data_IF_565358924049
#
_entry.id   IF_565358924049
#
_cell.length_a   1.000
_cell.length_b   1.000
_cell.length_c   1.000
_cell.angle_alpha   90.00
_cell.angle_beta   90.00
_cell.angle_gamma   90.00
#
_symmetry.space_group_name_H-M   'P 1'
#
loop_
_entity.id
_entity.type
_entity.pdbx_description
1 polymer ?
#
# COMPACT_ATOMS: atom_id res chain seq x y z
N UNK A 1 -13.18 -1.31 20.65
CA UNK A 1 -11.96 -0.64 21.82
C UNK A 1 -11.10 0.00 20.94
N UNK A 2 -10.19 0.38 21.61
CA UNK A 2 -9.45 1.26 21.67
C UNK A 2 -8.08 0.58 20.78
N UNK A 3 -7.76 1.09 19.78
CA UNK A 3 -6.66 0.23 18.36
C UNK A 3 -5.77 1.40 18.24
N UNK A 4 -4.69 1.88 18.53
CA UNK A 4 -3.41 1.93 17.66
C UNK A 4 -2.83 1.71 16.29
N UNK A 5 -2.67 3.03 15.54
CA UNK A 5 -2.49 2.75 14.24
C UNK A 5 -1.10 3.32 13.91
N UNK A 6 -0.46 2.68 13.49
CA UNK A 6 1.03 2.69 13.44
C UNK A 6 1.13 3.41 11.85
N UNK A 7 1.25 4.80 11.56
CA UNK A 7 1.01 5.76 10.90
C UNK A 7 1.16 7.20 11.14
N UNK A 8 1.65 7.92 9.97
CA UNK A 8 1.92 9.26 10.07
C UNK A 8 0.72 9.86 9.26
N UNK A 9 0.55 8.74 8.33
CA UNK A 9 -0.56 9.05 6.59
C UNK A 9 -1.66 9.05 7.35
N UNK A 10 -2.05 10.41 7.26
CA UNK A 10 -3.23 10.93 7.89
C UNK A 10 -4.86 10.48 6.29
N UNK A 11 -3.90 10.48 5.16
CA UNK A 11 -4.68 9.28 4.15
C UNK A 11 -5.31 7.58 5.00
N UNK A 12 -4.45 7.13 5.31
CA UNK A 12 -4.44 6.00 5.53
C UNK A 12 -5.58 5.70 7.10
N UNK A 13 -5.18 6.55 7.84
CA UNK A 13 -5.89 6.90 9.09
C UNK A 13 -7.32 6.68 8.54
N UNK A 14 -7.59 8.16 7.33
CA UNK A 14 -9.29 7.79 7.36
C UNK A 14 -9.53 6.85 6.92
N UNK A 15 -8.86 5.95 5.73
CA UNK A 15 -9.31 4.59 5.17
C UNK A 15 -9.73 4.02 6.37
N UNK A 16 -8.31 4.11 7.51
CA UNK A 16 -8.58 3.00 8.62
C UNK A 16 -9.85 3.31 9.79
N UNK A 17 -10.42 4.44 9.62
CA UNK A 17 -11.28 4.78 10.03
C UNK A 17 -12.99 4.56 9.73
N UNK A 18 -12.72 4.73 8.46
CA UNK A 18 -14.15 3.95 7.87
C UNK A 18 -14.12 2.75 7.78
N UNK A 19 -12.88 1.65 7.71
CA UNK A 19 -13.18 0.45 7.29
C UNK A 19 -13.34 -0.35 9.18
N UNK A 20 -12.69 -0.01 9.98
CA UNK A 20 -12.30 -0.45 11.54
C UNK A 20 -14.41 0.35 12.14
N UNK A 21 -15.04 0.49 11.82
CA UNK A 21 -16.06 0.85 12.25
C UNK A 21 -16.65 0.01 13.77
N UNK A 22 -16.85 0.50 14.86
CA UNK A 22 -17.37 0.02 15.75
C UNK A 22 -15.52 0.03 16.86
N UNK A 23 -14.49 1.23 16.31
CA UNK A 23 -13.46 0.98 16.46
C UNK A 23 -12.59 2.11 17.21
N UNK A 24 -12.32 2.91 17.95
CA UNK A 24 -11.66 3.96 17.71
C UNK A 24 -10.11 3.42 17.75
N UNK A 25 -9.99 4.56 16.21
CA UNK A 25 -8.31 4.85 15.97
C UNK A 25 -7.47 5.64 16.04
N UNK A 26 -6.72 5.39 16.72
CA UNK A 26 -5.89 6.39 17.68
C UNK A 26 -3.97 6.75 16.20
N UNK A 27 -3.57 7.55 16.49
CA UNK A 27 -2.59 7.67 15.23
C UNK A 27 -1.56 8.35 16.65
N UNK A 28 -0.21 8.17 16.32
CA UNK A 28 0.74 8.66 17.32
C UNK A 28 0.85 10.34 17.44
N UNK A 29 0.45 10.96 16.02
CA UNK A 29 0.40 12.32 16.47
C UNK A 29 -1.11 12.80 17.22
N UNK A 30 -2.32 12.10 17.18
CA UNK A 30 -3.31 12.22 17.98
C UNK A 30 -3.34 12.57 19.66
N UNK A 31 -1.68 11.77 20.12
CA UNK A 31 -1.40 11.19 21.72
C UNK A 31 0.10 12.50 21.68
N UNK A 32 0.42 13.10 20.74
CA UNK A 32 1.84 13.71 20.78
C UNK A 32 2.41 12.62 20.81
N UNK A 33 2.63 11.62 20.05
CA UNK A 33 3.58 10.84 20.08
C UNK A 33 4.62 10.89 18.89
N UNK A 34 5.96 10.95 19.31
CA UNK A 34 7.01 11.29 17.95
C UNK A 34 6.80 10.04 17.42
N UNK A 35 6.95 9.52 16.20
CA UNK A 35 7.16 8.23 15.61
C UNK A 35 7.36 8.68 14.05
N UNK A 36 8.45 7.88 14.01
CA UNK A 36 9.57 7.56 12.15
C UNK A 36 10.08 6.67 12.68
N UNK A 37 9.76 4.96 13.13
CA UNK A 37 10.72 4.31 12.93
C UNK A 37 11.22 4.29 11.61
N UNK A 38 12.64 3.42 11.37
CA UNK A 38 12.92 3.23 10.25
C UNK A 38 12.92 2.07 9.77
N UNK A 39 12.09 2.01 8.52
CA UNK A 39 12.10 0.25 7.70
C UNK A 39 12.59 -0.49 7.42
N UNK A 40 13.16 -0.94 7.95
CA UNK A 40 14.83 -1.65 7.24
C UNK A 40 14.06 -2.49 7.07
N UNK A 41 13.07 -3.49 6.33
CA UNK A 41 12.63 -4.60 6.72
C UNK A 41 12.68 -4.93 4.75
N UNK A 42 12.75 -5.80 3.85
CA UNK A 42 12.37 -6.12 2.38
C UNK A 42 11.60 -6.93 1.92
N UNK A 43 10.24 -6.33 2.72
CA UNK A 43 8.96 -7.00 2.43
C UNK A 43 7.82 -6.43 3.23
N UNK A 44 6.73 -6.08 2.58
CA UNK A 44 5.71 -5.21 3.42
C UNK A 44 5.59 -5.63 4.92
N UNK A 45 5.14 -7.27 4.77
CA UNK A 45 5.18 -7.55 6.01
C UNK A 45 6.54 -7.12 7.11
N UNK A 46 7.22 -7.14 6.73
CA UNK A 46 8.52 -6.95 7.79
C UNK A 46 8.66 -5.44 8.39
N UNK A 47 8.71 -4.60 7.31
CA UNK A 47 7.91 -3.11 7.79
C UNK A 47 6.76 -3.02 8.60
N UNK A 48 5.80 -3.51 8.06
CA UNK A 48 4.63 -3.32 8.97
C UNK A 48 4.83 -4.25 10.29
N UNK A 49 5.20 -4.90 10.32
CA UNK A 49 6.02 -5.79 11.89
C UNK A 49 6.80 -4.30 12.70
N UNK A 50 7.89 -4.09 11.77
CA UNK A 50 8.74 -3.42 12.83
C UNK A 50 7.81 -1.93 12.72
N UNK A 51 6.97 -1.45 12.07
CA UNK A 51 6.14 -0.10 12.73
C UNK A 51 5.18 -0.47 14.07
N UNK A 52 5.02 -1.83 13.94
CA UNK A 52 3.84 -2.85 14.73
C UNK A 52 4.25 -2.42 16.37
N UNK A 53 5.74 -3.01 16.45
CA UNK A 53 6.23 -3.31 17.90
C UNK A 53 6.78 -1.76 17.76
N UNK A 54 7.55 -1.11 17.18
CA UNK A 54 7.90 0.41 17.45
C UNK A 54 6.86 1.00 18.17
N UNK A 55 5.78 1.11 17.73
CA UNK A 55 4.52 1.79 18.39
C UNK A 55 4.14 1.32 20.03
N UNK A 56 4.18 -0.25 19.78
CA UNK A 56 3.82 -1.32 20.59
C UNK A 56 4.53 -0.92 22.18
N UNK A 57 5.90 -0.68 22.08
CA UNK A 57 6.47 -0.30 22.91
C UNK A 57 6.84 0.76 23.75
N UNK A 58 5.92 2.11 22.94
CA UNK A 58 5.56 2.64 23.79
C UNK A 58 4.48 3.01 24.41
N UNK A 59 3.49 2.34 23.60
CA UNK A 59 1.80 2.83 24.29
C UNK A 59 1.51 1.58 24.81
N UNK A 60 2.25 0.52 24.34
CA UNK A 60 1.86 -0.87 25.41
C UNK A 60 0.29 -1.17 25.16
N UNK A 61 -0.02 -1.05 24.24
CA UNK A 61 -1.72 -1.41 23.82
C UNK A 61 -1.56 -2.12 22.48
N UNK A 62 -3.06 -3.11 22.14
CA UNK A 62 -2.71 -3.44 20.68
C UNK A 62 -2.43 -2.42 19.42
N UNK A 63 -1.51 -2.45 18.56
CA UNK A 63 -1.07 -2.13 17.47
C UNK A 63 -1.70 -2.70 16.31
N UNK A 64 -2.03 -1.85 15.61
CA UNK A 64 -2.17 -2.01 13.65
C UNK A 64 -1.63 -1.36 13.03
N UNK A 65 -0.46 -2.12 12.15
CA UNK A 65 0.70 -1.70 11.44
C UNK A 65 0.55 -2.08 9.97
N UNK A 66 0.15 -1.30 8.72
CA UNK A 66 0.20 -1.58 7.43
C UNK A 66 1.25 -0.86 6.66
N UNK A 67 1.86 -1.46 5.97
CA UNK A 67 2.79 -1.55 5.11
C UNK A 67 2.14 -1.74 3.33
N UNK A 68 2.35 -1.11 2.63
CA UNK A 68 1.45 -0.98 0.93
C UNK A 68 2.23 -0.34 -0.10
N UNK A 69 1.63 -1.28 -1.51
CA UNK A 69 2.39 -0.39 -2.45
C UNK A 69 1.82 -0.96 -3.78
N UNK A 70 2.41 -0.73 -4.56
CA UNK A 70 2.43 -0.97 -6.43
C UNK A 70 3.20 -2.28 -6.78
N UNK A 71 3.06 -2.65 -7.02
CA UNK A 71 4.11 -3.93 -7.87
C UNK A 71 3.57 -4.67 -9.80
N UNK A 72 4.62 -3.93 -10.17
CA UNK A 72 4.03 -4.14 -11.56
C UNK A 72 4.91 -5.50 -12.07
N UNK A 73 4.20 -6.03 -12.47
CA UNK A 73 4.83 -8.02 -13.00
C UNK A 73 5.82 -7.65 -13.43
N UNK A 74 5.41 -6.71 -14.77
CA UNK A 74 6.76 -6.58 -16.02
C UNK A 74 8.28 -5.96 -15.50
N UNK A 75 7.83 -5.42 -14.31
CA UNK A 75 9.32 -4.99 -13.29
C UNK A 75 9.61 -6.03 -12.26
N UNK A 76 9.00 -7.34 -12.27
CA UNK A 76 9.55 -8.09 -11.08
C UNK A 76 9.25 -8.01 -9.52
N UNK A 77 7.87 -6.87 -9.86
CA UNK A 77 7.24 -6.33 -8.57
C UNK A 77 7.65 -4.93 -8.53
N UNK A 78 8.64 -4.41 -9.30
CA UNK A 78 9.15 -3.48 -8.80
C UNK A 78 7.87 -2.11 -8.40
N UNK A 79 7.81 -1.21 -7.72
CA UNK A 79 8.51 -0.38 -7.00
C UNK A 79 8.77 -1.69 -5.28
N UNK A 80 7.21 -2.34 -5.08
CA UNK A 80 7.34 -2.94 -4.62
C UNK A 80 7.18 -1.90 -2.50
N UNK A 81 7.96 -2.04 -2.11
CA UNK A 81 7.74 -1.62 -0.63
C UNK A 81 8.22 -0.11 -0.93
N UNK A 82 9.36 0.35 -2.00
CA UNK A 82 9.91 1.76 -2.83
C UNK A 82 8.30 2.69 -3.02
N UNK A 83 7.47 2.32 -3.33
CA UNK A 83 6.39 3.31 -3.88
C UNK A 83 6.21 4.09 -3.12
N UNK A 84 6.28 4.57 -2.04
CA UNK A 84 6.30 5.93 -1.61
C UNK A 84 7.13 7.02 -2.26
N UNK A 85 8.58 6.46 -2.05
CA UNK A 85 9.39 7.42 -2.47
C UNK A 85 10.37 6.94 -3.63
N UNK A 86 9.57 6.14 -4.13
CA UNK A 86 10.17 5.78 -5.68
C UNK A 86 10.12 6.97 -6.88
N UNK A 87 11.27 7.43 -7.18
CA UNK A 87 12.01 8.50 -7.90
C UNK A 87 12.97 7.77 -9.27
N UNK A 88 11.76 6.79 -9.87
CA UNK A 88 12.38 7.08 -11.28
C UNK A 88 13.24 4.96 -11.32
N UNK A 89 13.86 4.52 -12.21
CA UNK A 89 14.31 3.89 -12.41
C UNK A 89 15.76 3.74 -11.64
N UNK A 90 16.77 4.74 -11.93
CA UNK A 90 17.98 4.92 -11.58
C UNK A 90 17.58 5.23 -9.74
N UNK A 91 16.75 5.91 -9.14
CA UNK A 91 16.41 6.29 -7.80
C UNK A 91 15.07 5.56 -7.43
N UNK A 92 15.26 3.88 -7.04
CA UNK A 92 14.07 3.15 -6.75
C UNK A 92 13.76 3.25 -5.00
N UNK A 93 14.97 3.76 -4.53
CA UNK A 93 14.59 4.05 -2.91
C UNK A 93 14.59 5.74 -2.62
N UNK A 94 14.12 6.16 -3.69
CA UNK A 94 14.20 7.86 -3.57
C UNK A 94 15.39 8.47 -3.48
N UNK A 95 15.05 9.23 -3.78
CA UNK A 95 16.70 10.36 -4.45
C UNK A 95 17.76 10.47 -3.23
N UNK A 96 18.72 10.43 -3.24
CA UNK A 96 20.04 10.46 -2.28
C UNK A 96 20.11 11.24 -1.60
N UNK A 97 19.45 12.70 -1.97
CA UNK A 97 19.74 14.08 -1.44
C UNK A 97 18.35 14.26 -0.67
N UNK A 98 17.65 13.41 -0.52
CA UNK A 98 16.13 13.66 -0.01
C UNK A 98 15.06 14.11 -0.70
N UNK A 99 15.77 14.71 -1.50
CA UNK A 99 14.43 15.63 -2.71
C UNK A 99 13.47 14.22 -3.16
N UNK A 100 11.83 14.79 -2.38
CA UNK A 100 10.63 13.92 -2.84
C UNK A 100 10.18 14.58 -4.04
N UNK A 101 10.04 14.11 -5.47
CA UNK A 101 9.38 14.20 -6.56
C UNK A 101 7.64 14.21 -6.47
N UNK A 102 7.13 14.74 -7.46
CA UNK A 102 5.29 14.59 -7.39
C UNK A 102 5.15 13.24 -7.51
N UNK A 103 3.60 12.88 -7.26
CA UNK A 103 3.10 11.52 -7.47
C UNK A 103 2.93 11.86 -9.15
N UNK A 104 2.59 12.67 -9.93
CA UNK A 104 2.39 12.61 -11.20
C UNK A 104 4.12 12.36 -11.91
N UNK A 105 5.01 12.55 -11.15
CA UNK A 105 6.19 11.87 -12.01
C UNK A 105 6.66 10.90 -11.89
N UNK A 106 6.27 9.94 -10.40
CA UNK A 106 6.16 8.94 -10.26
C UNK A 106 5.33 7.68 -11.16
N UNK A 107 3.87 8.56 -11.60
CA UNK A 107 3.29 7.88 -11.88
C UNK A 107 3.78 7.79 -14.01
N UNK A 108 4.25 8.61 -14.43
CA UNK A 108 5.11 9.04 -15.36
C UNK A 108 6.28 7.97 -15.47
N UNK A 109 7.58 7.82 -14.76
CA UNK A 109 8.51 7.11 -14.57
C UNK A 109 8.08 5.46 -14.47
N UNK A 110 6.94 5.55 -13.75
CA UNK A 110 6.14 3.90 -13.78
C UNK A 110 5.80 3.11 -14.90
N UNK A 111 5.09 4.10 -15.60
CA UNK A 111 4.81 3.93 -16.86
C UNK A 111 5.20 3.57 -17.94
N UNK A 112 6.45 4.53 -18.29
CA UNK A 112 7.51 4.55 -19.02
C UNK A 112 8.53 3.36 -18.92
N UNK A 113 8.64 3.28 -17.45
CA UNK A 113 9.75 1.77 -17.44
C UNK A 113 8.76 0.93 -17.60
N UNK A 114 7.69 0.55 -17.16
CA UNK A 114 6.52 -0.82 -17.87
C UNK A 114 6.47 -0.52 -19.33
N UNK A 115 6.18 0.56 -20.01
CA UNK A 115 6.37 0.20 -21.42
C UNK A 115 8.28 -0.12 -21.89
N UNK A 116 8.50 0.63 -21.48
CA UNK A 116 10.18 -0.15 -21.75
C UNK A 116 9.96 -1.56 -21.91
N UNK A 117 9.85 -1.76 -20.28
CA UNK A 117 10.20 -3.88 -20.01
C UNK A 117 9.78 -4.40 -21.00
N UNK A 118 8.24 -3.79 -21.41
CA UNK A 118 7.30 -4.62 -22.52
C UNK A 118 8.20 -4.54 -23.94
N UNK A 119 8.29 -3.73 -24.16
CA UNK A 119 9.28 -3.27 -25.49
C UNK A 119 10.68 -4.00 -26.01
N UNK A 120 11.37 -3.91 -24.66
CA UNK A 120 12.92 -4.78 -24.41
C UNK A 120 12.46 -6.11 -24.62
N UNK A 121 11.06 -6.96 -24.17
CA UNK A 121 10.74 -8.59 -24.01
C UNK A 121 11.27 -8.90 -22.62
N UNK A 122 11.65 -7.82 -21.84
CA UNK A 122 12.71 -8.41 -20.41
C UNK A 122 11.69 -8.69 -19.65
N UNK A 123 10.20 -9.31 -19.93
CA UNK A 123 8.90 -9.83 -18.98
C UNK A 123 9.70 -11.10 -18.41
N UNK A 124 9.62 -10.89 -16.92
CA UNK A 124 9.62 -12.09 -16.16
C UNK A 124 8.85 -12.88 -16.29
N UNK A 125 9.24 -14.49 -16.44
CA UNK A 125 8.30 -15.89 -16.80
C UNK A 125 7.60 -16.38 -15.35
N UNK A 126 6.48 -15.50 -15.43
CA UNK A 126 5.35 -15.99 -14.38
C UNK A 126 4.24 -16.30 -14.77
N UNK A 127 4.39 -17.81 -14.16
CA UNK A 127 2.71 -18.01 -14.32
C UNK A 127 1.52 -17.54 -14.46
N UNK A 128 1.23 -16.71 -13.43
CA UNK A 128 -0.20 -16.06 -13.03
C UNK A 128 -0.06 -14.58 -13.37
N UNK A 129 0.85 -13.72 -14.74
CA UNK A 129 0.71 -12.97 -15.20
C UNK A 129 -0.63 -12.95 -15.93
N UNK A 130 -1.46 -11.91 -15.78
CA UNK A 130 -2.94 -11.39 -16.05
C UNK A 130 -2.71 -10.67 -17.80
N UNK A 131 -0.64 -10.56 -18.30
CA UNK A 131 -1.11 -9.90 -19.07
C UNK A 131 0.24 -8.99 -19.02
N UNK A 132 1.16 -8.20 -20.40
CA UNK A 132 2.33 -7.64 -19.84
C UNK A 132 1.96 -6.51 -18.64
N UNK A 133 1.36 -6.12 -19.05
CA UNK A 133 0.70 -4.67 -18.16
C UNK A 133 -0.19 -4.88 -16.55
N UNK A 134 -0.22 -6.43 -16.12
CA UNK A 134 -0.44 -6.71 -14.77
C UNK A 134 0.19 -6.26 -13.69
N UNK A 135 -0.55 -5.72 -13.23
CA UNK A 135 -0.03 -4.99 -11.76
C UNK A 135 -1.03 -5.37 -10.34
N UNK A 136 -0.62 -5.12 -9.33
CA UNK A 136 -1.12 -5.79 -7.97
C UNK A 136 -1.14 -4.69 -7.28
N UNK A 137 -1.68 -4.03 -5.97
CA UNK A 137 -1.25 -3.65 -5.15
C UNK A 137 -1.27 -4.50 -3.72
N UNK A 138 -0.05 -4.55 -2.71
CA UNK A 138 0.09 -5.32 -1.74
C UNK A 138 -0.52 -4.51 -0.13
N UNK A 139 -0.87 -5.28 0.21
CA UNK A 139 -1.24 -4.47 1.71
C UNK A 139 -0.82 -5.55 3.02
N UNK A 140 0.02 -5.48 3.77
CA UNK A 140 0.80 -7.04 4.76
C UNK A 140 0.37 -5.56 5.95
N UNK A 141 -0.97 -5.94 6.38
CA UNK A 141 -1.16 -5.74 7.71
C UNK A 141 -0.91 -6.80 9.17
N UNK A 142 -0.10 -5.55 10.10
CA UNK A 142 -0.05 -6.59 11.01
C UNK A 142 -0.81 -5.98 12.53
N UNK A 143 -1.41 -7.22 12.81
CA UNK A 143 -1.73 -6.67 14.56
C UNK A 143 -1.20 -7.39 15.61
N UNK A 144 -0.09 -6.50 16.62
CA UNK A 144 0.47 -6.68 17.30
C UNK A 144 0.28 -6.54 18.78
N UNK A 145 -0.50 -7.37 19.71
CA UNK A 145 -0.80 -7.47 20.71
C UNK A 145 0.65 -7.44 22.34
N UNK A 146 1.44 -8.07 21.59
CA UNK A 146 2.61 -8.11 22.34
C UNK A 146 3.20 -9.52 21.83
N UNK A 147 4.67 -9.65 22.00
CA UNK A 147 5.72 -11.00 21.87
C UNK A 147 5.20 -12.07 21.13
N UNK A 148 4.33 -12.68 22.01
CA UNK A 148 3.85 -14.32 21.36
C UNK A 148 2.40 -13.60 21.49
N UNK A 149 2.14 -12.61 20.84
CA UNK A 149 0.59 -12.43 20.65
C UNK A 149 0.58 -11.35 19.09
N UNK A 150 0.47 -12.17 18.07
CA UNK A 150 0.84 -11.20 16.45
C UNK A 150 -0.25 -12.03 15.97
N UNK A 151 -0.51 -11.27 14.76
CA UNK A 151 -1.53 -11.53 13.57
C UNK A 151 -1.24 -10.77 12.16
N UNK A 152 -1.32 -11.41 11.04
CA UNK A 152 -0.82 -10.96 10.19
C UNK A 152 -2.21 -10.95 9.14
N UNK A 153 -2.12 -10.29 8.18
CA UNK A 153 -3.35 -10.23 6.92
C UNK A 153 -2.59 -10.02 5.52
N UNK A 154 -2.23 -10.60 4.77
CA UNK A 154 -1.60 -10.01 3.50
C UNK A 154 -2.13 -10.20 2.62
N UNK A 155 -2.96 -8.92 2.07
CA UNK A 155 -4.10 -9.16 0.45
C UNK A 155 -3.72 -7.98 -0.55
N UNK A 156 -4.36 -8.86 -1.84
CA UNK A 156 -3.77 -7.89 -3.07
C UNK A 156 -4.79 -7.80 -3.65
N UNK A 157 -4.44 -6.88 -4.79
CA UNK A 157 -5.52 -5.69 -5.79
C UNK A 157 -5.29 -6.07 -7.03
N UNK A 158 -5.47 -6.82 -7.45
CA UNK A 158 -5.38 -6.37 -8.81
C UNK A 158 -5.82 -5.51 -10.16
N UNK A 159 -4.81 -4.94 -11.28
CA UNK A 159 -5.29 -4.19 -11.69
C UNK A 159 -4.40 -4.44 -12.87
N UNK A 160 -4.56 -3.63 -14.22
CA UNK A 160 -3.56 -3.52 -15.55
C UNK A 160 -2.81 -1.85 -15.81
N UNK A 161 -1.91 -1.45 -15.69
CA UNK A 161 -1.06 -0.05 -15.77
C UNK A 161 -1.84 0.36 -17.18
N UNK A 162 -1.59 1.02 -17.16
CA UNK A 162 -2.14 2.11 -18.49
C UNK A 162 -0.96 2.48 -18.95
N UNK A 163 -1.17 1.73 -20.35
CA UNK A 163 0.18 2.58 -21.32
C UNK A 163 0.35 4.01 -21.58
N UNK A 164 0.10 5.02 -21.27
CA UNK A 164 -0.12 6.86 -21.59
C UNK A 164 -0.88 7.11 -20.65
N UNK A 165 0.11 8.01 -19.86
CA UNK A 165 -0.37 9.13 -18.75
C UNK A 165 -1.61 10.10 -18.88
N UNK A 166 -1.94 10.47 -20.57
CA UNK A 166 -3.17 11.04 -20.99
C UNK A 166 -4.28 10.30 -20.29
N UNK A 167 -4.25 8.69 -20.28
CA UNK A 167 -4.81 7.60 -19.79
C UNK A 167 -5.43 7.80 -18.50
N UNK A 168 -5.05 8.41 -17.74
CA UNK A 168 -5.08 8.49 -16.16
C UNK A 168 -6.46 9.15 -15.89
N UNK A 169 -7.19 9.02 -15.45
CA UNK A 169 -8.43 9.09 -15.27
C UNK A 169 -9.16 9.24 -13.85
N UNK A 170 -10.37 9.95 -13.05
CA UNK A 170 -10.47 10.02 -11.62
C UNK A 170 -9.81 11.09 -11.50
N UNK A 171 -10.21 11.35 -9.52
CA UNK A 171 -9.61 12.45 -8.62
C UNK A 171 -9.62 11.67 -7.18
N UNK A 172 -10.20 10.63 -7.20
CA UNK A 172 -10.74 9.99 -5.94
C UNK A 172 -8.87 9.18 -5.18
N UNK A 173 -9.04 8.58 -4.56
CA UNK A 173 -8.12 7.51 -3.58
C UNK A 173 -6.53 8.38 -3.32
N UNK A 174 -5.50 8.08 -4.06
CA UNK A 174 -3.77 8.49 -3.66
C UNK A 174 -2.51 7.95 -4.53
N UNK A 175 -1.87 8.25 -4.64
CA UNK A 175 -0.73 7.56 -5.47
C UNK A 175 -1.04 7.45 -7.07
N UNK A 176 -1.02 5.94 -7.14
CA UNK A 176 -0.85 5.78 -8.14
C UNK A 176 -2.21 5.12 -9.32
N UNK A 177 -3.62 5.09 -7.95
CA UNK A 177 -4.77 4.95 -8.10
C UNK A 177 -4.78 5.76 -9.69
N UNK A 178 -4.97 6.87 -10.34
CA UNK A 178 -5.33 7.16 -11.58
C UNK A 178 -4.85 6.51 -12.64
N UNK A 179 -3.95 5.91 -12.34
CA UNK A 179 -2.82 4.69 -13.56
C UNK A 179 -2.91 3.13 -13.46
N UNK A 180 -3.71 2.61 -12.28
CA UNK A 180 -4.59 1.27 -12.69
C UNK A 180 -5.38 0.92 -12.57
N UNK A 181 -5.88 0.52 -14.28
CA UNK A 181 -6.95 0.12 -15.21
C UNK A 181 -8.11 -1.20 -14.18
N UNK A 182 -8.65 -1.04 -14.03
CA UNK A 182 -9.91 -2.09 -13.67
C UNK A 182 -10.65 -2.84 -14.78
N UNK A 183 -10.06 -4.06 -15.08
CA UNK A 183 -10.44 -4.54 -16.42
C UNK A 183 -12.51 -4.94 -16.40
N UNK A 184 -12.79 -5.34 -15.11
CA UNK A 184 -13.77 -5.81 -14.78
C UNK A 184 -14.84 -4.57 -14.38
N UNK A 185 -14.44 -3.60 -13.86
CA UNK A 185 -15.48 -2.16 -13.52
C UNK A 185 -15.27 -1.33 -14.64
N UNK A 186 -14.29 -1.42 -15.80
CA UNK A 186 -13.91 -0.64 -17.18
C UNK A 186 -13.43 0.73 -16.22
N UNK A 187 -13.15 1.05 -15.46
CA UNK A 187 -12.81 2.18 -14.52
C UNK A 187 -11.22 2.74 -14.26
N UNK A 188 -10.37 3.55 -13.96
CA UNK A 188 -9.23 3.89 -13.03
C UNK A 188 -9.76 3.12 -11.86
N UNK A 189 -8.62 3.03 -10.53
CA UNK A 189 -8.73 3.06 -9.48
C UNK A 189 -9.16 4.42 -8.77
N UNK A 190 -8.77 5.34 -9.21
CA UNK A 190 -9.05 6.63 -8.88
C UNK A 190 -10.46 7.19 -9.31
N UNK A 191 -11.51 5.95 -10.05
CA UNK A 191 -12.90 6.41 -10.42
C UNK A 191 -13.57 6.06 -9.59
N UNK A 192 -13.27 5.16 -8.54
CA UNK A 192 -13.67 4.39 -7.98
C UNK A 192 -14.48 5.24 -6.71
N UNK A 193 -15.78 5.37 -6.04
CA UNK A 193 -16.05 5.76 -4.67
C UNK A 193 -15.09 5.71 -3.51
N UNK A 194 -15.36 5.44 -2.78
CA UNK A 194 -14.32 5.33 -1.46
C UNK A 194 -15.13 3.88 -1.21
N UNK A 195 -16.38 3.83 -1.17
CA UNK A 195 -17.53 2.80 -0.84
C UNK A 195 -17.09 1.30 -1.84
N UNK A 196 -16.78 1.54 -2.75
CA UNK A 196 -16.52 0.82 -4.04
C UNK A 196 -14.86 0.11 -3.51
N UNK A 197 -14.26 1.18 -3.31
CA UNK A 197 -12.66 0.62 -2.81
C UNK A 197 -12.50 -0.33 -2.32
N UNK A 198 -13.41 0.54 -0.97
CA UNK A 198 -12.97 -0.19 0.09
C UNK A 198 -13.93 -1.88 0.46
N UNK A 199 -14.63 -1.76 -0.49
CA UNK A 199 -14.68 -3.72 -0.94
C UNK A 199 -14.34 -4.13 -1.39
N UNK A 200 -12.80 -3.68 -2.45
CA UNK A 200 -12.52 -4.58 -3.05
C UNK A 200 -10.72 -4.50 -3.01
N UNK A 201 -10.45 -3.71 -2.45
CA UNK A 201 -8.74 -3.03 -2.58
C UNK A 201 -8.30 -4.38 -1.31
N UNK A 202 -7.22 -4.13 -1.44
CA UNK A 202 -6.15 -4.80 -0.79
C UNK A 202 -5.87 -4.54 0.56
N UNK A 203 -6.33 -3.08 0.92
CA UNK A 203 -6.47 -2.92 2.58
C UNK A 203 -7.90 -3.26 3.15
N UNK A 204 -8.83 -3.04 2.35
CA UNK A 204 -9.94 -3.13 2.56
C UNK A 204 -10.36 -5.28 2.63
N UNK A 205 -9.65 -5.44 2.39
CA UNK A 205 -9.29 -7.20 2.14
C UNK A 205 -8.86 -7.12 3.57
N UNK A 206 -7.66 -6.99 3.38
CA UNK A 206 -6.82 -7.49 5.06
C UNK A 206 -7.39 -6.39 6.33
N UNK A 207 -7.90 -5.70 6.40
CA UNK A 207 -8.38 -4.97 7.40
C UNK A 207 -9.97 -5.57 7.63
N UNK A 208 -10.67 -6.42 6.98
CA UNK A 208 -11.84 -7.41 7.33
C UNK A 208 -11.18 -8.87 7.65
N UNK A 209 -9.76 -9.29 7.36
CA UNK A 209 -8.95 -10.31 8.04
C UNK A 209 -8.85 -10.20 9.31
N UNK A 210 -8.35 -8.55 9.67
CA UNK A 210 -7.75 -8.63 11.00
C UNK A 210 -8.87 -8.30 11.77
N UNK A 211 -10.49 -7.89 11.41
CA UNK A 211 -11.36 -7.70 12.42
C UNK A 211 -11.98 -9.08 12.26
N UNK A 212 -12.24 -10.00 11.95
CA UNK A 212 -12.48 -11.50 12.28
C UNK A 212 -11.29 -12.27 13.29
N UNK A 213 -10.27 -11.30 13.41
CA UNK A 213 -9.38 -11.89 14.56
C UNK A 213 -9.69 -11.51 15.93
N UNK A 214 -9.96 -10.25 15.76
CA UNK A 214 -10.28 -8.77 16.59
C UNK A 214 -11.52 -9.53 17.28
N UNK A 215 -12.75 -10.04 16.80
CA UNK A 215 -13.52 -10.41 16.78
C UNK A 215 -13.80 -12.04 17.91
N UNK A 216 -12.33 -12.51 17.40
CA UNK A 216 -12.07 -13.89 18.15
C UNK A 216 -11.32 -12.96 19.36
N UNK A 217 -10.84 -12.63 19.66
CA UNK A 217 -9.47 -12.45 21.44
C UNK A 217 -10.91 -11.81 21.67
#
# INVERSE_FOLDING_TARGET
MKIYLATGNKNKKREMVELFQGHEIIIPSDENIEFDPEETGITFYENSLIKAKALYDIVHYPVIADDSGICVDALGGSPGIYSSRYAGPDFMQGKPDGTKISQEEQNIFLIEQTNKAIKDGTLPKMPYLHGPRSCHYTCAMVLYCGPDRLFVAQETFEGSMIDDINKQAGSGGFGYDPIVFLPEYNKTVAQLTAYEKNAISHRGKAVRAIQKIIESL
#
